data_IF_686337623525
#
_entry.id   IF_686337623525
#
_cell.length_a   1.000
_cell.length_b   1.000
_cell.length_c   1.000
_cell.angle_alpha   90.00
_cell.angle_beta   90.00
_cell.angle_gamma   90.00
#
_symmetry.space_group_name_H-M   'P 1'
#
loop_
_entity.id
_entity.type
_entity.pdbx_description
1 polymer ?
#
# COMPACT_ATOMS: atom_id res chain seq x y z
N UNK A 1 -12.06 5.50 4.35
CA UNK A 1 -10.87 4.08 4.02
C UNK A 1 -9.73 4.83 4.08
N UNK A 2 -8.44 4.73 4.75
CA UNK A 2 -7.38 5.50 4.53
C UNK A 2 -6.53 5.07 3.33
N UNK A 3 -6.13 5.80 2.45
CA UNK A 3 -5.28 5.45 1.19
C UNK A 3 -4.34 4.96 1.62
N UNK A 4 -3.71 4.27 0.45
CA UNK A 4 -1.82 3.72 0.44
C UNK A 4 -1.12 4.52 0.71
N UNK A 5 -1.23 5.94 0.25
CA UNK A 5 -0.37 6.61 1.05
C UNK A 5 -0.22 7.21 2.24
N UNK A 6 -1.56 7.15 3.02
CA UNK A 6 -1.70 7.67 4.34
C UNK A 6 -0.82 6.36 5.48
N UNK A 7 -1.44 4.83 4.74
CA UNK A 7 -1.12 3.84 5.86
C UNK A 7 0.24 3.65 5.18
N UNK A 8 0.98 3.97 4.70
CA UNK A 8 2.89 3.88 4.02
C UNK A 8 3.78 4.82 5.25
N UNK A 9 2.65 5.54 5.30
CA UNK A 9 3.49 6.97 6.24
C UNK A 9 3.63 7.06 8.16
N UNK A 10 3.35 5.38 7.77
CA UNK A 10 3.68 4.99 9.17
C UNK A 10 5.13 4.48 9.40
N UNK A 11 5.55 4.02 7.85
CA UNK A 11 6.97 3.99 7.89
C UNK A 11 7.97 4.80 7.60
N UNK A 12 7.69 5.87 7.55
CA UNK A 12 8.25 7.18 7.53
C UNK A 12 9.32 6.81 8.51
N UNK A 13 11.00 7.15 8.26
CA UNK A 13 12.17 6.92 9.51
C UNK A 13 13.14 7.66 8.72
N UNK A 14 13.66 8.01 9.53
CA UNK A 14 14.64 9.16 9.34
C UNK A 14 16.02 8.58 8.80
N UNK A 15 16.21 7.38 9.19
CA UNK A 15 17.34 6.49 9.00
C UNK A 15 16.72 4.94 8.76
N UNK A 16 16.38 4.98 7.63
CA UNK A 16 15.13 3.90 7.10
C UNK A 16 16.17 2.72 7.03
N UNK A 17 15.82 1.26 7.46
CA UNK A 17 16.64 -0.36 7.64
C UNK A 17 15.95 -0.90 7.04
N UNK A 18 14.46 -1.07 6.48
CA UNK A 18 13.58 -1.56 5.24
C UNK A 18 13.38 -1.16 4.13
N UNK A 19 13.42 -2.16 3.39
CA UNK A 19 12.99 -1.61 1.83
C UNK A 19 11.49 -0.77 1.87
N UNK A 20 10.37 -1.19 2.76
CA UNK A 20 9.40 -0.16 2.99
C UNK A 20 9.86 0.72 3.61
N UNK A 21 10.26 1.12 4.86
CA UNK A 21 11.01 2.54 5.29
C UNK A 21 11.61 3.32 3.89
N UNK A 22 12.53 2.81 3.11
CA UNK A 22 12.53 3.31 2.29
C UNK A 22 11.84 4.28 0.79
N UNK A 23 11.05 3.10 0.77
CA UNK A 23 9.76 2.89 -0.17
C UNK A 23 8.88 4.05 0.37
N UNK A 24 8.52 4.59 1.55
CA UNK A 24 7.71 5.44 2.63
C UNK A 24 8.45 6.70 1.79
N UNK A 25 9.71 6.87 2.56
CA UNK A 25 10.13 7.91 2.50
C UNK A 25 10.50 8.65 0.83
N UNK A 26 10.57 7.71 0.15
CA UNK A 26 10.80 8.44 -1.07
C UNK A 26 8.98 8.71 -2.15
N UNK A 27 8.02 8.25 -1.32
CA UNK A 27 7.28 8.02 -1.63
C UNK A 27 6.35 10.15 -0.93
N UNK A 28 7.03 9.92 0.43
CA UNK A 28 6.79 11.44 0.75
C UNK A 28 7.67 12.88 -0.11
N UNK A 29 8.56 12.17 -0.83
CA UNK A 29 9.21 12.93 -1.42
C UNK A 29 8.58 13.20 -2.87
N UNK A 30 7.98 12.51 -3.29
CA UNK A 30 7.25 12.45 -4.65
C UNK A 30 5.67 12.73 -4.17
N UNK A 31 5.74 14.50 -4.85
CA UNK A 31 4.58 15.19 -4.89
C UNK A 31 3.10 14.43 -6.00
N UNK A 32 4.38 13.74 -7.15
CA UNK A 32 2.98 13.68 -7.64
C UNK A 32 2.28 12.23 -7.38
N UNK A 33 2.81 11.26 -6.48
CA UNK A 33 2.46 10.30 -5.96
C UNK A 33 1.01 10.29 -5.62
N UNK A 34 -0.11 9.35 -5.98
CA UNK A 34 -1.30 9.36 -5.80
C UNK A 34 -1.92 9.05 -4.58
N UNK A 35 -1.56 10.71 -3.66
CA UNK A 35 -2.15 10.11 -2.23
C UNK A 35 -3.39 9.58 -1.83
N UNK A 36 -4.62 10.65 -2.47
CA UNK A 36 -5.76 9.50 -2.57
C UNK A 36 -5.90 8.27 -3.04
N UNK A 37 -5.21 7.58 -3.45
CA UNK A 37 -5.48 6.23 -4.01
C UNK A 37 -5.57 5.13 -3.38
N UNK A 38 -6.68 4.25 -3.46
CA UNK A 38 -6.45 2.99 -2.35
C UNK A 38 -6.61 1.71 -3.43
N UNK A 39 -6.48 1.91 -4.89
CA UNK A 39 -6.55 0.94 -5.85
C UNK A 39 -5.38 0.46 -6.12
N UNK A 40 -5.18 -0.90 -6.25
CA UNK A 40 -4.14 -1.57 -6.28
C UNK A 40 -3.65 -1.09 -8.43
N UNK A 41 -4.53 -1.21 -8.89
CA UNK A 41 -3.62 -1.11 -10.40
C UNK A 41 -3.58 0.18 -11.20
N UNK A 42 -4.17 0.97 -10.38
CA UNK A 42 -3.67 2.38 -10.15
C UNK A 42 -2.17 2.85 -9.66
N UNK A 43 -1.87 2.66 -8.08
CA UNK A 43 -0.96 2.55 -8.19
C UNK A 43 0.29 2.12 -8.70
N UNK A 44 -0.15 0.63 -8.50
CA UNK A 44 0.61 0.07 -9.74
C UNK A 44 1.13 0.26 -11.25
N UNK A 45 0.46 0.71 -11.87
CA UNK A 45 0.83 1.61 -13.13
C UNK A 45 1.34 2.75 -13.11
N UNK A 46 0.67 3.46 -11.70
CA UNK A 46 1.91 4.97 -11.06
C UNK A 46 3.80 4.37 -11.11
N UNK A 47 3.63 3.59 -10.55
CA UNK A 47 5.01 2.94 -9.85
C UNK A 47 5.74 2.42 -11.07
N UNK A 48 4.74 1.42 -12.27
CA UNK A 48 6.18 1.24 -12.98
C UNK A 48 6.51 2.29 -14.13
N UNK A 49 5.51 3.94 -13.97
CA UNK A 49 6.45 4.63 -15.24
C UNK A 49 6.89 5.64 -14.37
N UNK A 50 6.94 5.95 -12.73
CA UNK A 50 7.33 6.98 -11.97
C UNK A 50 7.85 6.76 -10.80
N UNK A 51 8.36 5.05 -10.56
CA UNK A 51 8.77 4.35 -9.35
C UNK A 51 10.10 4.63 -9.14
N UNK A 52 10.71 5.05 -10.43
CA UNK A 52 12.50 4.26 -10.57
C UNK A 52 13.23 4.67 -8.93
N UNK A 53 12.25 5.60 -7.77
CA UNK A 53 13.41 5.28 -6.37
C UNK A 53 12.49 3.96 -5.74
N UNK A 54 11.76 2.90 -6.92
CA UNK A 54 11.43 2.02 -5.68
C UNK A 54 12.06 0.62 -6.19
N UNK A 55 13.37 0.09 -4.87
CA UNK A 55 14.20 -0.82 -5.58
C UNK A 55 13.78 -1.82 -6.13
N UNK A 56 12.15 -2.22 -5.93
CA UNK A 56 11.75 -3.11 -6.26
C UNK A 56 9.93 -3.38 -6.46
N UNK A 57 9.65 -3.78 -7.42
CA UNK A 57 7.73 -3.57 -7.45
C UNK A 57 7.40 -4.63 -5.87
N UNK A 58 8.12 -5.83 -6.13
CA UNK A 58 7.70 -6.63 -4.71
C UNK A 58 7.84 -5.97 -3.37
N UNK A 59 8.74 -5.03 -3.17
CA UNK A 59 8.61 -3.80 -1.70
C UNK A 59 7.12 -3.12 -1.69
N UNK A 60 6.62 -2.74 -3.32
CA UNK A 60 4.93 -2.58 -2.91
C UNK A 60 3.87 -3.42 -3.07
N UNK A 61 4.39 -4.78 -3.64
CA UNK A 61 3.19 -5.72 -3.29
C UNK A 61 3.01 -5.96 -2.08
N UNK A 62 4.13 -6.24 -1.09
CA UNK A 62 4.36 -6.80 0.21
C UNK A 62 3.89 -5.65 1.07
N UNK A 63 3.97 -4.50 0.75
CA UNK A 63 3.64 -3.26 1.33
C UNK A 63 1.99 -3.12 1.22
N UNK A 64 1.31 -3.52 0.05
CA UNK A 64 -0.08 -3.21 -0.10
C UNK A 64 -0.79 -4.07 0.57
N UNK A 65 -0.12 -5.80 0.54
CA UNK A 65 -0.54 -6.63 1.22
C UNK A 65 -0.61 -6.36 2.92
N UNK A 66 -0.33 -5.81 2.70
CA UNK A 66 0.14 -5.26 4.69
C UNK A 66 -1.27 -4.32 4.77
N UNK A 67 -1.63 -3.60 3.86
CA UNK A 67 -2.38 -2.61 4.06
C UNK A 67 -3.68 -2.94 3.66
N UNK A 68 -3.86 -3.77 3.22
CA UNK A 68 -5.58 -5.00 2.95
C UNK A 68 -5.42 -5.52 4.16
N UNK A 69 -4.51 -6.01 4.70
CA UNK A 69 -4.84 -6.98 5.67
C UNK A 69 -5.23 -5.93 6.97
N UNK A 70 -4.59 -4.66 6.94
CA UNK A 70 -5.01 -3.94 8.52
C UNK A 70 -6.25 -2.97 8.07
N UNK A 71 -6.32 -2.79 6.88
CA UNK A 71 -7.09 -1.37 6.62
C UNK A 71 -8.36 -2.06 6.35
N UNK A 72 -8.13 -3.02 5.09
CA UNK A 72 -8.97 -3.51 4.23
C UNK A 72 -10.07 -4.13 4.97
N UNK A 73 -9.77 -5.25 6.20
CA UNK A 73 -9.56 -6.80 6.35
C UNK A 73 -10.50 -6.12 7.88
N UNK A 74 -9.90 -4.99 8.54
CA UNK A 74 -10.60 -4.15 10.07
C UNK A 74 -12.37 -3.23 9.38
N UNK A 75 -12.73 -3.34 7.91
CA UNK A 75 -13.71 -3.16 7.90
C UNK A 75 -14.94 -4.38 7.12
N UNK A 76 -13.96 -5.61 6.86
CA UNK A 76 -14.87 -6.53 6.84
C UNK A 76 -14.74 -7.42 7.55
N UNK A 77 -15.00 -7.34 8.66
CA UNK A 77 -15.84 -8.41 10.05
C UNK A 77 -16.86 -7.95 9.79
N UNK A 78 -17.77 -7.97 9.06
CA UNK A 78 -19.51 -8.90 8.88
C UNK A 78 -19.58 -9.47 7.75
N UNK A 79 -20.02 -10.64 7.86
CA UNK A 79 -20.95 -11.62 7.06
C UNK A 79 -21.27 -12.77 8.40
N UNK A 80 -22.17 -12.09 8.26
CA UNK A 80 -23.15 -13.14 9.48
C UNK A 80 -23.75 -14.21 9.10
N UNK A 81 -23.71 -14.59 7.81
CA UNK A 81 -24.50 -16.00 7.30
C UNK A 81 -23.79 -16.52 7.22
N UNK A 82 -22.58 -17.76 7.83
CA UNK A 82 -21.70 -18.57 7.04
C UNK A 82 -22.14 -19.17 5.86
N UNK A 83 -22.44 -19.37 4.74
CA UNK A 83 -22.17 -20.04 3.64
C UNK A 83 -20.65 -19.82 2.32
N UNK A 84 -20.06 -21.00 2.62
CA UNK A 84 -19.10 -21.27 1.80
C UNK A 84 -20.09 -21.80 0.79
N UNK A 85 -20.56 -20.94 -1.06
CA UNK A 85 -20.85 -21.85 -1.69
C UNK A 85 -19.63 -21.80 -2.86
N UNK A 86 -19.56 -23.42 -2.92
CA UNK A 86 -19.07 -24.04 -4.08
C UNK A 86 -19.82 -24.38 -5.26
N UNK A 87 -20.11 -23.00 -6.74
CA UNK A 87 -19.89 -24.11 -7.91
C UNK A 87 -19.53 -23.30 -9.14
#
# INVERSE_FOLDING_TARGET
MKSFYHYLMKFRHPKPKDEVSHFANAAYEDHSFPKASTDYHELCAYLELNGDYLSSMTTFDEAFEQYEVEVKKKHTTAYPDGEAVFS
#
